data_IF_757958462870
#
_entry.id   IF_757958462870
#
_cell.length_a   1.000
_cell.length_b   1.000
_cell.length_c   1.000
_cell.angle_alpha   90.00
_cell.angle_beta   90.00
_cell.angle_gamma   90.00
#
_symmetry.space_group_name_H-M   'P 1'
#
loop_
_entity.id
_entity.type
_entity.pdbx_description
1 polymer ?
#
# COMPACT_ATOMS: atom_id res chain seq x y z
N UNK A 1 39.37 -18.58 -38.54
CA UNK A 1 38.51 -17.72 -37.89
C UNK A 1 38.40 -16.80 -37.53
N UNK A 2 37.50 -15.85 -38.39
CA UNK A 2 36.80 -14.02 -38.56
C UNK A 2 35.56 -13.67 -37.53
N UNK A 3 36.83 -13.52 -36.26
CA UNK A 3 35.87 -12.78 -35.25
C UNK A 3 35.31 -11.54 -35.96
N UNK A 4 33.78 -11.02 -35.95
CA UNK A 4 33.63 -10.23 -36.92
C UNK A 4 33.22 -9.26 -35.54
N UNK A 5 33.93 -8.03 -34.88
CA UNK A 5 33.71 -7.27 -34.39
C UNK A 5 32.86 -6.30 -34.92
N UNK A 6 31.50 -5.96 -34.09
CA UNK A 6 30.89 -5.46 -34.35
C UNK A 6 30.82 -4.00 -34.06
N UNK A 7 30.79 -3.06 -34.98
CA UNK A 7 30.91 -1.42 -35.12
C UNK A 7 31.17 -0.82 -33.99
N UNK A 8 31.35 -0.20 -33.26
CA UNK A 8 31.56 0.97 -32.12
C UNK A 8 29.97 1.90 -31.68
N UNK A 9 29.42 1.86 -33.31
CA UNK A 9 28.29 2.92 -33.30
C UNK A 9 27.15 2.00 -32.58
N UNK A 10 27.23 1.02 -33.21
CA UNK A 10 26.34 -0.04 -32.88
C UNK A 10 26.06 -0.34 -31.11
N UNK A 11 26.75 -1.02 -30.61
CA UNK A 11 27.18 -0.90 -29.35
C UNK A 11 26.85 0.44 -28.58
N UNK A 12 26.88 1.78 -28.92
CA UNK A 12 26.58 2.72 -28.65
C UNK A 12 24.91 3.04 -28.52
N UNK A 13 24.23 2.33 -30.01
CA UNK A 13 23.18 2.73 -30.05
C UNK A 13 22.39 1.48 -29.26
N UNK A 14 22.82 0.31 -29.03
CA UNK A 14 22.69 -0.51 -28.08
C UNK A 14 22.41 -0.18 -26.92
N UNK A 15 23.39 0.38 -26.17
CA UNK A 15 23.38 0.92 -24.91
C UNK A 15 22.14 2.11 -24.02
N UNK A 16 22.20 3.00 -25.03
CA UNK A 16 21.31 4.20 -25.60
C UNK A 16 19.65 3.33 -25.82
N UNK A 17 19.86 2.57 -26.40
CA UNK A 17 17.99 1.85 -26.71
C UNK A 17 17.66 1.22 -25.20
N UNK A 18 18.66 0.45 -24.54
CA UNK A 18 18.89 -0.29 -23.30
C UNK A 18 18.69 0.87 -22.19
N UNK A 19 19.03 1.60 -21.96
CA UNK A 19 18.73 2.90 -21.03
C UNK A 19 17.85 3.62 -21.00
N UNK A 20 16.95 4.09 -22.35
CA UNK A 20 15.54 4.35 -22.74
C UNK A 20 14.47 3.55 -22.41
N UNK A 21 14.68 2.09 -23.16
CA UNK A 21 13.89 1.11 -22.42
C UNK A 21 13.74 1.02 -20.83
N UNK A 22 14.79 0.87 -20.29
CA UNK A 22 15.20 0.89 -18.74
C UNK A 22 14.42 2.00 -17.77
N UNK A 23 14.41 3.33 -18.71
CA UNK A 23 14.05 4.76 -18.25
C UNK A 23 12.13 4.58 -18.13
N UNK A 24 11.98 4.16 -19.54
CA UNK A 24 10.44 3.65 -19.65
C UNK A 24 9.52 2.96 -18.68
N UNK A 25 10.53 1.55 -18.39
CA UNK A 25 9.83 0.60 -17.47
C UNK A 25 9.92 1.12 -16.32
N UNK A 26 10.52 2.50 -15.80
CA UNK A 26 10.73 2.80 -14.23
C UNK A 26 9.28 3.70 -14.48
N UNK A 27 9.62 4.75 -15.46
CA UNK A 27 8.46 5.68 -15.52
C UNK A 27 6.98 5.20 -15.68
N UNK A 28 6.39 3.71 -15.64
CA UNK A 28 5.78 2.86 -16.01
C UNK A 28 5.39 1.96 -14.64
N UNK A 29 5.96 2.04 -14.06
CA UNK A 29 6.54 1.36 -12.74
C UNK A 29 5.50 2.37 -11.32
N UNK A 30 6.08 3.48 -11.58
CA UNK A 30 5.75 4.76 -10.92
C UNK A 30 4.49 5.39 -11.12
N UNK A 31 3.78 5.05 -12.47
CA UNK A 31 2.93 5.46 -12.85
C UNK A 31 1.77 4.26 -12.48
N UNK A 32 1.92 3.16 -12.55
CA UNK A 32 1.34 2.38 -11.51
C UNK A 32 1.13 2.63 -9.99
N UNK A 33 2.35 2.33 -9.47
CA UNK A 33 2.22 2.76 -8.10
C UNK A 33 1.35 3.64 -7.40
N UNK A 34 1.52 5.01 -8.29
CA UNK A 34 0.80 6.21 -7.91
C UNK A 34 -0.62 6.07 -8.41
N UNK A 35 -1.06 5.31 -9.30
CA UNK A 35 -2.17 5.66 -9.37
C UNK A 35 -3.02 4.30 -8.47
N UNK A 36 -2.76 3.75 -8.31
CA UNK A 36 -2.90 3.00 -7.12
C UNK A 36 -3.37 3.79 -5.57
N UNK A 37 -2.18 4.24 -5.38
CA UNK A 37 -1.90 5.20 -4.58
C UNK A 37 -2.80 6.48 -4.14
N UNK A 38 -3.11 7.23 -5.78
CA UNK A 38 -4.11 7.95 -5.65
C UNK A 38 -5.76 7.81 -5.49
N UNK A 39 -6.00 6.55 -5.94
CA UNK A 39 -7.54 5.80 -6.32
C UNK A 39 -7.78 5.84 -4.52
N UNK A 40 -6.89 5.07 -3.98
CA UNK A 40 -7.42 4.71 -2.11
C UNK A 40 -6.26 4.61 -1.70
N UNK A 41 -5.45 5.35 -0.66
CA UNK A 41 -4.03 5.48 -0.27
C UNK A 41 -4.22 4.24 1.44
N UNK A 42 -5.48 3.60 1.45
CA UNK A 42 -6.09 2.54 2.50
C UNK A 42 -5.84 1.21 1.49
N UNK A 43 -6.76 1.55 0.62
CA UNK A 43 -6.43 0.43 -0.68
C UNK A 43 -4.95 -0.42 -0.62
N UNK A 44 -4.25 0.86 -1.14
CA UNK A 44 -2.68 0.69 -1.71
C UNK A 44 -2.25 -0.11 -0.51
N UNK A 45 -2.32 0.55 0.65
CA UNK A 45 -1.24 0.24 2.19
C UNK A 45 -1.49 -1.36 1.75
N UNK A 46 -2.97 -1.74 2.13
CA UNK A 46 -3.22 -3.54 2.47
C UNK A 46 -2.84 -4.33 1.16
N UNK A 47 -3.31 -3.67 -0.10
CA UNK A 47 -2.44 -4.26 -1.32
C UNK A 47 -0.55 -4.56 -1.21
N UNK A 48 -0.42 -3.49 -1.18
CA UNK A 48 1.08 -3.78 -0.35
C UNK A 48 1.31 -4.73 0.45
N UNK A 49 0.70 -5.03 1.32
CA UNK A 49 1.25 -5.51 2.76
C UNK A 49 0.63 -6.94 2.06
N UNK A 50 -0.41 -7.50 1.53
CA UNK A 50 -1.09 -8.93 0.86
C UNK A 50 0.05 -9.52 -0.47
N UNK A 51 0.56 -8.25 -0.69
CA UNK A 51 1.83 -8.28 -1.91
C UNK A 51 3.07 -9.28 -1.14
N UNK A 52 3.52 -8.26 -0.27
CA UNK A 52 4.83 -8.99 0.48
C UNK A 52 4.50 -10.34 1.14
N UNK A 53 3.56 -10.51 1.55
CA UNK A 53 2.99 -12.13 2.28
C UNK A 53 2.94 -12.87 0.97
N UNK A 54 2.80 -12.47 0.03
CA UNK A 54 2.80 -13.20 -1.63
C UNK A 54 3.93 -13.38 -2.00
N UNK A 55 4.55 -12.59 -2.30
CA UNK A 55 6.27 -12.50 -2.32
C UNK A 55 7.11 -13.26 -1.53
N UNK A 56 7.35 -13.16 -0.03
CA UNK A 56 7.62 -14.08 0.89
C UNK A 56 7.19 -15.51 0.50
N UNK A 57 5.91 -15.72 0.53
CA UNK A 57 5.37 -17.71 -0.12
C UNK A 57 5.88 -17.85 -1.00
N UNK A 58 6.23 -17.12 -2.16
CA UNK A 58 6.53 -17.43 -3.74
C UNK A 58 8.29 -17.29 -3.05
N UNK A 59 8.61 -17.18 -2.17
CA UNK A 59 10.18 -17.09 -2.01
C UNK A 59 10.90 -16.60 -3.33
N UNK A 60 9.99 -15.45 -3.31
CA UNK A 60 10.83 -14.58 -4.28
C UNK A 60 11.21 -14.66 -5.69
N UNK A 61 10.85 -15.78 -6.16
CA UNK A 61 10.78 -15.89 -7.61
C UNK A 61 10.12 -15.63 -8.42
N UNK A 62 11.21 -15.02 -9.59
CA UNK A 62 10.41 -14.52 -10.58
C UNK A 62 9.28 -15.52 -11.32
N UNK A 63 9.67 -16.56 -12.01
CA UNK A 63 8.79 -17.33 -12.44
C UNK A 63 7.81 -17.99 -11.57
N UNK A 64 7.59 -18.06 -10.31
CA UNK A 64 6.57 -18.56 -9.47
C UNK A 64 5.67 -16.84 -9.07
N UNK A 65 6.14 -15.58 -9.35
CA UNK A 65 5.68 -14.83 -9.15
C UNK A 65 4.73 -13.96 -10.30
N UNK A 66 5.47 -14.64 -11.57
CA UNK A 66 4.69 -14.37 -12.86
C UNK A 66 3.34 -15.33 -12.52
N UNK A 67 3.69 -16.41 -13.06
CA UNK A 67 2.73 -17.53 -13.20
C UNK A 67 1.49 -17.44 -11.99
N UNK A 68 1.68 -17.21 -11.24
CA UNK A 68 0.70 -17.20 -9.83
C UNK A 68 0.00 -15.68 -9.86
N UNK A 69 0.71 -14.81 -9.34
CA UNK A 69 0.21 -13.32 -9.53
C UNK A 69 -0.26 -12.62 -10.63
N UNK A 70 0.17 -12.79 -12.24
CA UNK A 70 0.51 -11.63 -12.82
C UNK A 70 0.09 -12.41 -13.89
N UNK A 71 0.16 -13.59 -14.65
CA UNK A 71 -0.25 -14.24 -15.86
C UNK A 71 -1.71 -14.57 -15.89
N UNK A 72 -2.58 -14.92 -14.51
CA UNK A 72 -3.96 -15.72 -14.69
C UNK A 72 -4.50 -14.11 -14.31
N UNK A 73 -4.59 -12.89 -14.73
CA UNK A 73 -5.29 -11.63 -14.12
C UNK A 73 -5.33 -11.21 -15.67
N UNK A 74 -6.85 -11.03 -15.58
CA UNK A 74 -7.53 -10.63 -16.61
C UNK A 74 -7.37 -8.78 -16.84
N UNK A 75 -7.50 -8.68 -16.03
CA UNK A 75 -7.30 -7.23 -15.60
C UNK A 75 -6.08 -5.97 -15.91
N UNK A 76 -4.96 -6.72 -16.27
CA UNK A 76 -3.91 -6.24 -16.82
C UNK A 76 -3.57 -7.11 -18.27
N UNK A 77 -3.48 -5.60 -19.19
CA UNK A 77 -3.29 -6.33 -20.08
C UNK A 77 -1.82 -6.97 -20.46
N UNK A 78 -1.55 -7.53 -21.50
CA UNK A 78 -0.36 -8.40 -21.55
C UNK A 78 0.80 -7.80 -21.48
N UNK A 79 0.45 -5.99 -22.96
CA UNK A 79 1.64 -5.74 -22.70
C UNK A 79 2.32 -5.28 -21.63
N UNK A 80 1.10 -4.66 -20.65
CA UNK A 80 1.41 -4.49 -19.06
C UNK A 80 2.01 -5.42 -18.37
N UNK A 81 1.65 -6.66 -18.15
CA UNK A 81 2.31 -7.88 -17.45
C UNK A 81 3.88 -7.39 -17.13
N UNK A 82 4.67 -7.52 -18.02
CA UNK A 82 6.07 -7.47 -17.85
C UNK A 82 6.59 -5.58 -16.72
N UNK A 83 5.93 -5.17 -16.80
CA UNK A 83 6.11 -4.20 -16.30
C UNK A 83 5.14 -4.17 -14.71
N UNK A 84 4.24 -5.59 -14.15
CA UNK A 84 4.15 -5.70 -13.45
C UNK A 84 4.71 -6.30 -12.85
N UNK A 85 5.47 -7.29 -13.69
CA UNK A 85 6.82 -8.16 -12.73
C UNK A 85 7.78 -7.19 -12.11
N UNK A 86 8.44 -6.03 -12.96
CA UNK A 86 9.51 -5.56 -12.75
C UNK A 86 9.14 -5.33 -11.18
N UNK A 87 7.61 -4.12 -11.20
CA UNK A 87 7.76 -3.76 -9.66
C UNK A 87 7.61 -4.69 -8.80
N UNK A 88 6.99 -5.51 -9.09
CA UNK A 88 6.83 -7.00 -7.88
C UNK A 88 8.25 -7.18 -7.20
N UNK A 89 8.91 -7.33 -8.26
CA UNK A 89 10.68 -7.53 -8.23
C UNK A 89 11.29 -6.45 -7.70
N UNK A 90 10.98 -5.14 -7.75
CA UNK A 90 10.77 -3.88 -7.20
C UNK A 90 10.75 -3.80 -5.69
N UNK A 91 9.45 -3.84 -5.10
CA UNK A 91 9.35 -4.83 -3.97
C UNK A 91 9.93 -6.09 -3.31
N UNK A 92 9.83 -7.07 -3.97
CA UNK A 92 11.01 -7.87 -2.92
C UNK A 92 12.37 -7.64 -3.32
N UNK A 93 12.84 -6.58 -3.86
CA UNK A 93 14.16 -6.20 -3.23
C UNK A 93 14.32 -4.95 -2.28
N UNK A 94 13.01 -4.26 -2.32
CA UNK A 94 13.28 -3.41 -1.06
C UNK A 94 12.96 -4.21 0.75
N UNK A 95 12.22 -5.62 0.27
CA UNK A 95 12.38 -6.15 1.55
C UNK A 95 13.07 -6.57 1.81
N UNK A 96 14.13 -7.23 1.08
CA UNK A 96 15.45 -7.64 0.88
C UNK A 96 16.50 -6.70 2.11
N UNK A 97 16.32 -5.31 1.19
CA UNK A 97 17.18 -4.17 1.47
C UNK A 97 16.85 -3.59 3.13
N UNK A 98 15.50 -3.49 3.22
CA UNK A 98 14.68 -3.34 4.78
C UNK A 98 14.69 -4.97 5.82
N UNK A 99 15.87 -5.95 5.34
CA UNK A 99 15.89 -7.06 6.02
C UNK A 99 14.60 -7.47 6.73
N UNK A 100 13.35 -7.25 5.62
CA UNK A 100 12.11 -7.94 6.12
C UNK A 100 12.07 -9.11 5.15
N UNK A 101 12.69 -10.36 4.90
CA UNK A 101 12.46 -11.32 3.52
C UNK A 101 11.48 -12.29 4.66
N UNK A 102 11.36 -12.30 6.20
CA UNK A 102 10.73 -13.03 6.58
C UNK A 102 9.46 -12.81 7.27
N UNK A 103 9.46 -11.58 7.93
CA UNK A 103 8.18 -11.13 8.44
C UNK A 103 7.94 -9.25 8.32
N UNK A 104 7.41 -8.09 8.79
CA UNK A 104 7.21 -6.56 8.72
C UNK A 104 6.55 -6.34 7.60
N UNK A 105 6.32 -5.02 7.48
CA UNK A 105 6.03 -4.19 6.23
C UNK A 105 7.21 -3.46 5.60
N UNK A 106 7.22 -2.73 4.26
CA UNK A 106 8.13 -2.14 3.67
C UNK A 106 7.77 -0.80 5.08
N UNK A 107 8.89 0.21 5.12
CA UNK A 107 9.26 1.54 5.73
C UNK A 107 7.71 2.49 4.75
N UNK A 108 8.02 2.36 3.92
CA UNK A 108 7.19 3.03 3.32
C UNK A 108 5.84 3.03 3.51
N UNK A 109 5.20 2.02 4.02
CA UNK A 109 3.92 1.79 4.22
C UNK A 109 3.66 2.10 5.47
N UNK A 110 4.43 1.87 6.03
CA UNK A 110 4.54 2.17 7.67
C UNK A 110 4.89 3.81 7.60
N UNK A 111 5.33 4.79 6.58
CA UNK A 111 5.38 6.34 6.78
C UNK A 111 3.56 6.67 6.26
N UNK A 112 2.90 5.64 5.21
CA UNK A 112 1.95 6.68 4.59
C UNK A 112 0.91 6.44 5.80
N UNK A 113 0.84 5.02 6.85
CA UNK A 113 0.24 5.59 7.69
C UNK A 113 0.31 5.98 8.85
N UNK A 114 2.05 6.83 9.27
CA UNK A 114 2.53 8.15 9.82
C UNK A 114 1.24 9.37 9.41
N UNK A 115 1.64 9.42 7.76
CA UNK A 115 1.09 10.84 7.36
C UNK A 115 -0.76 10.27 7.49
N UNK A 116 -1.63 9.15 7.37
CA UNK A 116 -2.51 9.40 7.71
C UNK A 116 -2.66 9.41 9.09
N UNK A 117 -2.06 9.61 10.06
CA UNK A 117 -2.29 9.69 11.76
C UNK A 117 -1.61 11.35 11.88
N UNK A 118 -1.15 11.51 11.33
CA UNK A 118 -1.38 13.16 11.44
C UNK A 118 -2.02 13.61 10.92
N UNK A 119 -2.86 13.51 9.79
CA UNK A 119 -4.53 13.86 9.25
C UNK A 119 -5.69 13.37 10.50
N UNK A 120 -5.25 12.46 10.95
CA UNK A 120 -6.33 11.95 11.96
C UNK A 120 -6.32 13.01 13.21
N UNK A 121 -5.00 13.42 13.69
CA UNK A 121 -4.82 14.02 14.75
C UNK A 121 -5.54 15.64 14.63
N UNK A 122 -5.55 16.01 12.96
CA UNK A 122 -5.61 17.26 12.50
C UNK A 122 -7.33 17.60 12.49
N UNK A 123 -7.88 16.35 12.08
CA UNK A 123 -9.41 16.00 12.10
C UNK A 123 -10.12 16.15 13.40
N UNK A 124 -9.23 15.38 14.31
CA UNK A 124 -10.26 15.50 15.37
C UNK A 124 -10.10 16.91 16.39
N UNK A 125 -9.68 17.72 15.65
CA UNK A 125 -9.26 19.63 16.45
C UNK A 125 -10.24 20.68 15.22
N UNK A 126 -10.15 20.18 13.82
CA UNK A 126 -10.57 20.94 13.18
C UNK A 126 -12.23 20.71 12.80
N UNK A 127 -12.55 21.75 12.12
CA UNK A 127 -14.07 22.10 12.03
C UNK A 127 -14.90 20.65 10.96
N UNK A 128 -13.69 20.98 10.35
CA UNK A 128 -13.89 19.74 8.68
C UNK A 128 -13.76 18.29 9.03
N UNK A 129 -13.23 18.28 10.23
CA UNK A 129 -13.36 16.76 10.73
C UNK A 129 -14.19 16.08 11.79
N UNK A 130 -15.60 17.05 11.14
CA UNK A 130 -17.02 16.43 12.22
C UNK A 130 -17.77 15.17 11.98
N UNK A 131 -17.31 15.36 10.73
CA UNK A 131 -17.97 13.98 10.76
C UNK A 131 -17.23 12.46 10.81
N UNK A 132 -16.12 13.09 10.57
CA UNK A 132 -14.73 11.74 10.74
C UNK A 132 -14.71 11.41 12.36
N UNK A 133 -15.16 12.84 13.18
CA UNK A 133 -15.28 12.22 14.92
C UNK A 133 -16.50 11.38 15.15
N UNK A 134 -17.16 11.47 14.71
CA UNK A 134 -18.47 10.91 14.94
C UNK A 134 -18.70 9.55 14.54
N UNK A 135 -17.53 8.95 13.65
CA UNK A 135 -17.39 7.66 13.24
C UNK A 135 -15.92 7.70 14.29
N UNK A 136 -15.34 7.99 14.30
CA UNK A 136 -14.14 7.61 15.27
C UNK A 136 -14.47 7.46 16.44
N UNK A 137 -15.58 8.27 17.13
CA UNK A 137 -16.19 8.09 18.63
C UNK A 137 -16.93 6.71 18.55
N UNK A 138 -17.22 5.59 17.89
CA UNK A 138 -17.77 4.17 17.50
C UNK A 138 -16.84 3.53 17.50
N UNK A 139 -15.77 3.47 17.45
CA UNK A 139 -14.38 2.92 17.48
C UNK A 139 -13.53 3.05 18.78
N UNK A 140 -13.78 4.22 19.03
CA UNK A 140 -12.67 4.56 20.27
C UNK A 140 -12.85 3.09 21.46
N UNK A 141 -14.60 2.85 22.14
CA UNK A 141 -14.15 1.93 22.92
C UNK A 141 -13.84 0.94 22.35
N UNK A 142 -13.60 0.36 21.40
CA UNK A 142 -13.27 -0.69 20.96
C UNK A 142 -11.38 -0.99 20.76
N UNK A 143 -10.64 0.54 21.08
CA UNK A 143 -9.24 0.53 21.01
C UNK A 143 -8.64 -0.64 21.91
N UNK A 144 -9.41 -0.32 23.40
CA UNK A 144 -7.99 -0.86 24.27
C UNK A 144 -8.14 -2.75 23.73
N UNK A 145 -9.02 -3.23 23.55
CA UNK A 145 -9.75 -4.56 23.01
C UNK A 145 -8.78 -4.85 21.90
N UNK A 146 -8.54 -4.01 20.57
CA UNK A 146 -7.98 -4.21 19.47
C UNK A 146 -6.45 -4.39 19.72
N UNK A 147 -5.86 -3.69 20.62
CA UNK A 147 -4.70 -3.39 21.42
C UNK A 147 -3.89 -4.50 21.80
N UNK A 148 -4.76 -5.29 22.73
CA UNK A 148 -4.32 -6.15 23.30
C UNK A 148 -4.14 -7.75 22.63
N UNK A 149 -4.99 -7.67 21.33
CA UNK A 149 -5.01 -8.62 20.58
C UNK A 149 -4.11 -8.53 19.43
N UNK A 150 -3.47 -7.37 19.29
CA UNK A 150 -3.07 -6.68 17.51
C UNK A 150 -1.92 -5.71 18.02
N UNK A 151 -1.73 -5.15 18.70
CA UNK A 151 -1.06 -4.04 19.59
C UNK A 151 0.16 -4.32 20.01
N UNK A 152 1.24 -3.06 20.08
CA UNK A 152 2.31 -3.46 21.07
C UNK A 152 2.78 -2.17 21.34
N UNK A 153 3.06 -1.71 22.76
CA UNK A 153 3.65 -0.74 22.98
C UNK A 153 3.93 0.44 22.02
N UNK A 154 3.68 1.95 22.28
CA UNK A 154 4.12 2.66 21.00
C UNK A 154 3.16 2.84 19.69
N UNK A 155 2.36 1.44 19.42
CA UNK A 155 1.57 1.77 18.38
C UNK A 155 0.51 3.05 18.20
N UNK A 156 0.49 4.06 17.67
CA UNK A 156 -0.82 4.47 17.65
C UNK A 156 -1.95 4.28 17.13
N UNK A 157 -3.07 4.52 17.12
CA UNK A 157 -4.59 3.86 17.05
C UNK A 157 -4.70 3.84 15.64
N UNK A 158 -4.18 4.45 14.41
CA UNK A 158 -4.30 4.43 12.73
C UNK A 158 -3.34 3.14 12.26
N UNK A 159 -2.20 2.81 12.32
CA UNK A 159 -1.37 1.80 12.85
C UNK A 159 -2.10 0.65 13.50
N UNK A 160 -2.86 0.57 14.61
CA UNK A 160 -3.43 -0.29 15.51
C UNK A 160 -4.66 -0.53 14.45
N UNK A 161 -5.40 -0.11 13.79
CA UNK A 161 -6.62 0.07 12.99
C UNK A 161 -6.18 -0.90 11.56
N UNK A 162 -5.23 -0.60 11.18
CA UNK A 162 -4.93 -1.05 9.78
C UNK A 162 -4.14 -2.47 9.77
N UNK A 163 -3.52 -2.80 11.31
CA UNK A 163 -3.14 -4.15 11.50
C UNK A 163 -4.23 -5.19 11.97
N UNK A 164 -5.25 -4.35 12.40
CA UNK A 164 -6.24 -4.89 13.12
C UNK A 164 -7.30 -5.31 11.57
N UNK A 165 -7.25 -4.60 10.57
CA UNK A 165 -8.02 -5.00 9.45
C UNK A 165 -7.39 -5.76 8.56
N UNK A 166 -5.96 -5.75 8.33
CA UNK A 166 -5.06 -6.74 7.81
C UNK A 166 -5.50 -7.89 8.31
N UNK A 167 -5.28 -8.26 9.49
CA UNK A 167 -5.30 -9.74 10.56
C UNK A 167 -6.94 -10.31 10.13
N UNK A 168 -7.90 -9.51 9.91
CA UNK A 168 -9.19 -9.60 10.27
C UNK A 168 -9.60 -9.75 8.47
N UNK A 169 -8.91 -9.43 7.58
CA UNK A 169 -8.93 -9.88 6.16
C UNK A 169 -8.05 -11.38 5.69
N UNK A 170 -7.08 -11.72 6.65
CA UNK A 170 -6.17 -12.77 7.00
C UNK A 170 -7.15 -13.85 7.38
N UNK A 171 -7.64 -13.63 8.20
CA UNK A 171 -8.74 -14.85 8.96
C UNK A 171 -9.75 -15.08 8.09
N UNK A 172 -10.16 -14.17 7.55
CA UNK A 172 -11.41 -14.50 6.52
C UNK A 172 -11.21 -15.03 5.04
N UNK A 173 -9.75 -14.99 4.95
CA UNK A 173 -9.41 -15.76 3.44
C UNK A 173 -9.50 -17.03 3.81
N UNK A 174 -8.45 -17.25 5.35
CA UNK A 174 -7.93 -18.58 5.68
C UNK A 174 -9.51 -19.04 6.03
N UNK A 175 -10.12 -18.59 6.37
CA UNK A 175 -11.88 -19.32 7.23
C UNK A 175 -11.36 -19.84 8.41
N UNK A 176 -10.73 -19.16 8.74
CA UNK A 176 -10.23 -19.15 10.28
C UNK A 176 -10.82 -18.67 11.54
N UNK A 177 -10.74 -18.87 12.50
CA UNK A 177 -11.76 -18.15 14.23
C UNK A 177 -12.52 -17.22 13.73
N UNK A 178 -13.18 -16.59 14.83
CA UNK A 178 -14.56 -16.69 15.33
C UNK A 178 -14.60 -15.50 14.22
N UNK A 179 -15.74 -16.05 13.56
CA UNK A 179 -16.33 -15.25 12.09
C UNK A 179 -16.87 -13.76 13.33
N UNK A 180 -17.84 -13.65 14.03
CA UNK A 180 -17.92 -12.85 15.02
C UNK A 180 -17.18 -12.07 14.90
N UNK A 181 -16.41 -11.93 15.89
CA UNK A 181 -14.87 -11.26 16.21
C UNK A 181 -14.36 -10.45 14.82
N UNK A 182 -13.88 -11.54 13.92
CA UNK A 182 -13.90 -10.74 12.64
C UNK A 182 -15.09 -9.64 11.88
N UNK A 183 -16.26 -9.89 11.90
CA UNK A 183 -17.10 -9.27 11.64
C UNK A 183 -17.02 -7.97 11.84
N UNK A 184 -17.13 -8.18 14.06
CA UNK A 184 -17.33 -6.63 14.11
C UNK A 184 -15.91 -5.74 14.39
N UNK A 185 -14.98 -6.24 13.91
CA UNK A 185 -14.03 -5.61 14.21
C UNK A 185 -14.06 -4.91 12.44
N UNK A 186 -14.49 -5.76 11.67
CA UNK A 186 -14.49 -5.05 10.58
C UNK A 186 -15.54 -4.09 10.23
N UNK A 187 -16.82 -4.11 11.01
CA UNK A 187 -17.60 -3.08 11.18
C UNK A 187 -17.15 -2.16 11.97
N UNK A 188 -16.21 -1.92 12.99
CA UNK A 188 -15.90 -0.34 13.73
C UNK A 188 -15.18 0.18 13.12
N UNK A 189 -13.80 -0.68 11.95
CA UNK A 189 -12.69 -0.07 11.70
C UNK A 189 -12.78 0.51 10.33
N UNK A 190 -13.30 -0.75 9.49
CA UNK A 190 -13.57 -0.24 8.26
C UNK A 190 -14.47 1.66 7.82
N UNK A 191 -14.97 1.72 8.56
CA UNK A 191 -16.09 3.37 8.21
C UNK A 191 -14.66 4.10 8.68
N UNK A 192 -14.04 4.21 9.78
CA UNK A 192 -12.61 4.96 10.05
C UNK A 192 -12.11 4.99 9.00
N UNK A 193 -10.95 3.90 8.89
CA UNK A 193 -10.54 3.81 7.61
C UNK A 193 -10.84 4.30 6.42
N UNK A 194 -11.68 4.09 5.63
CA UNK A 194 -11.92 4.28 4.70
C UNK A 194 -13.02 6.20 4.72
N UNK A 195 -13.24 6.80 5.92
CA UNK A 195 -13.51 8.25 5.66
C UNK A 195 -11.95 8.98 5.87
N UNK A 196 -11.28 8.07 6.55
CA UNK A 196 -9.69 8.90 7.08
C UNK A 196 -8.61 8.64 5.27
N UNK A 197 -9.15 7.36 4.61
CA UNK A 197 -8.52 7.72 2.70
C UNK A 197 -9.24 8.42 2.24
N UNK A 198 -10.42 8.81 2.44
CA UNK A 198 -11.31 9.89 1.56
C UNK A 198 -10.79 11.16 2.03
N UNK A 199 -11.13 11.74 3.23
CA UNK A 199 -10.16 12.82 3.36
C UNK A 199 -8.53 13.12 3.00
N UNK A 200 -7.82 11.91 3.37
CA UNK A 200 -6.71 12.17 2.76
C UNK A 200 -6.56 12.33 1.21
N UNK A 201 -7.24 11.63 0.31
CA UNK A 201 -7.19 11.88 -0.92
C UNK A 201 -7.77 13.40 -1.12
N UNK A 202 -8.91 14.11 -0.73
CA UNK A 202 -9.43 15.59 -0.83
C UNK A 202 -8.14 16.49 -0.41
N UNK A 203 -7.79 16.43 0.64
CA UNK A 203 -6.34 16.92 0.65
C UNK A 203 -5.39 16.87 -0.09
N UNK A 204 -4.85 15.63 -0.87
CA UNK A 204 -3.95 15.67 -1.62
C UNK A 204 -4.25 16.26 -3.11
N UNK A 205 -5.66 16.33 -3.43
CA UNK A 205 -6.20 17.12 -4.36
C UNK A 205 -6.62 18.26 -4.38
N UNK A 206 -6.47 18.96 -3.18
CA UNK A 206 -6.32 20.35 -3.07
C UNK A 206 -7.95 20.51 -2.56
N UNK A 207 -8.89 19.84 -2.55
CA UNK A 207 -9.98 20.20 -2.21
C UNK A 207 -10.74 20.57 -0.56
N UNK A 208 -10.18 20.08 -0.28
CA UNK A 208 -9.50 20.42 1.49
C UNK A 208 -8.32 20.97 1.62
N UNK A 209 -8.69 22.34 2.30
CA UNK A 209 -7.45 23.61 2.82
C UNK A 209 -7.54 23.17 4.35
N UNK A 210 -6.72 21.82 4.78
CA UNK A 210 -6.80 22.29 6.27
C UNK A 210 -5.98 22.98 7.20
N UNK A 211 -5.71 24.21 6.64
CA UNK A 211 -4.90 25.94 7.41
C UNK A 211 -5.65 26.76 6.83
N UNK A 212 -6.99 26.63 6.41
CA UNK A 212 -7.89 27.72 6.20
C UNK A 212 -8.44 27.93 7.72
N UNK A 213 -8.30 29.06 8.30
CA UNK A 213 -9.07 28.94 9.47
C UNK A 213 -10.08 29.91 8.65
N UNK A 214 -10.88 28.41 9.74
CA UNK A 214 -12.86 29.50 9.49
C UNK A 214 -13.02 30.83 10.17
N UNK A 215 -12.34 31.39 9.16
CA UNK A 215 -12.37 32.75 9.31
C UNK A 215 -14.03 33.45 9.55
N UNK A 216 -14.52 33.16 10.89
CA UNK A 216 -16.42 32.82 11.89
C UNK A 216 -16.43 34.50 11.08
N UNK A 217 -17.65 34.45 10.30
CA UNK A 217 -18.92 35.52 10.34
C UNK A 217 -19.13 35.61 11.73
#
# INVERSE_FOLDING_TARGET
FHTVRSPPHMLRQAKRNASHAEQRNKDDIMDIAKTKRRENIAEYILYLWQLEDLLRALQFSPEAIFSTLIAPRKDIAEEQKHVYLLWYMDIANLLHQEGKDEKGHLEHTLHLIGDLHDLHLQLMKLSVGEHYRQTYAKLEPELPRLRAVVGNPGMNDTELCFRALYAAMLYRIKGEGDKQAVTDTLEYISPVIANLADMYGKVERGEIDLFKTDTAK
#
